data_IF_395269536959
#
_entry.id   IF_395269536959
#
_cell.length_a   1.000
_cell.length_b   1.000
_cell.length_c   1.000
_cell.angle_alpha   90.00
_cell.angle_beta   90.00
_cell.angle_gamma   90.00
#
_symmetry.space_group_name_H-M   'P 1'
#
loop_
_entity.id
_entity.type
_entity.pdbx_description
1 polymer ?
#
# COMPACT_ATOMS: atom_id res chain seq x y z
N UNK A 1 -1.64 28.05 -5.06
CA UNK A 1 -2.09 27.32 -3.92
C UNK A 1 -2.29 25.79 -4.22
N UNK A 2 -3.12 25.86 -5.68
CA UNK A 2 -3.63 24.29 -6.41
C UNK A 2 -2.27 23.84 -6.47
N UNK A 3 -1.53 24.15 -6.88
CA UNK A 3 0.20 23.34 -6.97
C UNK A 3 0.58 22.72 -5.82
N UNK A 4 0.50 22.54 -4.91
CA UNK A 4 0.97 22.56 -3.73
C UNK A 4 0.56 21.40 -2.87
N UNK A 5 -1.06 21.33 -3.51
CA UNK A 5 -1.84 20.02 -2.99
C UNK A 5 -1.59 18.90 -4.00
N UNK A 6 -1.40 19.15 -5.32
CA UNK A 6 -0.98 18.03 -6.26
C UNK A 6 0.70 17.65 -6.09
N UNK A 7 1.32 18.14 -5.67
CA UNK A 7 3.17 18.36 -5.47
C UNK A 7 2.84 17.20 -3.54
N UNK A 8 2.24 17.67 -2.95
CA UNK A 8 2.27 16.70 -1.38
C UNK A 8 1.19 15.19 -2.07
N UNK A 9 0.47 15.21 -2.72
CA UNK A 9 -0.26 14.03 -3.22
C UNK A 9 0.66 13.08 -3.97
N UNK A 10 1.39 13.49 -5.10
CA UNK A 10 2.70 12.95 -5.43
C UNK A 10 3.85 12.53 -4.63
N UNK A 11 4.24 13.24 -3.74
CA UNK A 11 4.79 13.29 -2.36
C UNK A 11 4.48 11.80 -1.56
N UNK A 12 3.21 11.75 -1.27
CA UNK A 12 2.46 10.86 -0.78
C UNK A 12 2.32 9.73 -1.33
N UNK A 13 2.40 9.60 -2.38
CA UNK A 13 2.35 8.42 -3.61
C UNK A 13 4.17 7.75 -3.35
N UNK A 14 5.00 8.59 -3.54
CA UNK A 14 6.45 8.52 -3.70
C UNK A 14 6.60 7.83 -2.27
N UNK A 15 6.33 8.23 -1.17
CA UNK A 15 6.21 7.51 0.03
C UNK A 15 5.58 6.67 0.42
N UNK A 16 4.74 6.30 -0.22
CA UNK A 16 3.97 4.76 -0.31
C UNK A 16 4.47 3.67 -0.96
N UNK A 17 5.17 4.09 -1.67
CA UNK A 17 6.15 3.30 -2.91
C UNK A 17 7.61 2.75 -2.52
N UNK A 18 8.02 3.89 -1.71
CA UNK A 18 9.16 3.89 -1.14
C UNK A 18 8.90 2.58 0.02
N UNK A 19 7.88 2.32 0.99
CA UNK A 19 7.36 2.28 2.02
C UNK A 19 7.10 0.44 1.80
N UNK A 20 6.27 0.25 0.39
CA UNK A 20 5.97 -1.09 -0.37
C UNK A 20 7.17 -1.57 -0.49
N UNK A 21 8.55 -1.03 -1.28
CA UNK A 21 9.49 -1.47 -2.03
C UNK A 21 10.46 -1.88 -0.83
N UNK A 22 10.55 -1.19 0.35
CA UNK A 22 11.21 -1.67 1.67
C UNK A 22 10.59 -2.98 2.21
N UNK A 23 9.29 -2.93 2.73
CA UNK A 23 8.43 -4.31 2.91
C UNK A 23 8.86 -5.05 2.23
N UNK A 24 8.78 -5.35 0.55
CA UNK A 24 8.92 -6.16 -0.24
C UNK A 24 10.76 -6.91 0.37
N UNK A 25 11.59 -6.00 0.13
CA UNK A 25 13.26 -6.35 0.32
C UNK A 25 12.88 -6.84 1.72
N UNK A 26 12.17 -6.60 2.79
CA UNK A 26 12.66 -7.29 4.53
C UNK A 26 12.29 -8.35 4.56
N UNK A 27 10.89 -8.36 3.10
CA UNK A 27 10.40 -9.95 3.43
C UNK A 27 11.45 -10.65 2.60
N UNK A 28 11.74 -10.52 1.35
CA UNK A 28 12.65 -11.56 0.89
C UNK A 28 13.78 -12.03 1.35
N UNK A 29 14.11 -11.09 3.01
CA UNK A 29 15.65 -11.51 3.72
C UNK A 29 14.55 -12.88 4.66
N UNK A 30 13.25 -12.75 4.65
CA UNK A 30 12.48 -13.70 5.47
C UNK A 30 12.88 -15.00 4.71
N UNK A 31 12.91 -16.44 5.58
CA UNK A 31 13.22 -17.44 4.45
C UNK A 31 11.92 -18.31 4.67
N UNK A 32 10.79 -17.88 4.96
CA UNK A 32 9.73 -18.20 5.29
C UNK A 32 8.73 -17.68 5.47
N UNK A 33 8.50 -16.50 4.08
CA UNK A 33 7.21 -15.65 3.69
C UNK A 33 6.24 -16.71 3.11
N UNK A 34 4.84 -16.61 3.60
CA UNK A 34 3.93 -17.34 2.90
C UNK A 34 3.69 -16.61 1.12
N UNK A 35 3.76 -17.38 0.37
CA UNK A 35 3.69 -17.00 -1.00
C UNK A 35 2.35 -16.13 -1.52
N UNK A 36 1.33 -16.32 -1.22
CA UNK A 36 -0.01 -15.47 -0.40
C UNK A 36 0.38 -13.95 -0.79
N UNK A 37 1.45 -13.53 0.59
CA UNK A 37 1.97 -12.19 1.07
C UNK A 37 2.68 -11.93 0.21
N UNK A 38 3.81 -12.40 -0.90
CA UNK A 38 4.41 -12.05 -1.66
C UNK A 38 3.15 -11.42 -3.04
N UNK A 39 2.28 -12.75 -3.20
CA UNK A 39 1.20 -12.15 -4.12
C UNK A 39 0.96 -10.32 -4.45
N UNK A 40 0.15 -10.44 -3.06
CA UNK A 40 -0.56 -9.16 -2.20
C UNK A 40 0.59 -8.19 -2.50
N UNK A 41 1.26 -8.23 -1.74
CA UNK A 41 2.64 -7.08 -2.51
C UNK A 41 2.51 -6.77 -3.66
N UNK A 42 2.87 -7.79 -4.92
CA UNK A 42 2.46 -7.53 -6.09
C UNK A 42 1.34 -6.71 -6.51
N UNK A 43 0.40 -6.86 -5.75
CA UNK A 43 -1.16 -6.51 -6.61
C UNK A 43 -0.94 -4.56 -6.02
N UNK A 44 0.05 -4.61 -5.00
CA UNK A 44 -0.22 -3.26 -4.95
C UNK A 44 0.74 -2.37 -5.98
N UNK A 45 1.59 -3.07 -6.56
CA UNK A 45 2.30 -2.44 -7.78
C UNK A 45 1.12 -2.00 -9.06
N UNK A 46 0.35 -2.76 -9.39
CA UNK A 46 -0.94 -2.43 -9.66
C UNK A 46 -1.89 -1.32 -9.52
N UNK A 47 -1.83 -1.10 -8.08
CA UNK A 47 -2.88 -0.01 -7.53
C UNK A 47 -2.10 1.28 -7.61
N UNK A 48 -0.84 1.12 -7.10
CA UNK A 48 -0.54 2.49 -7.17
C UNK A 48 0.03 2.93 -9.08
N UNK A 49 -0.20 2.14 -9.56
CA UNK A 49 -0.11 2.59 -10.74
C UNK A 49 -1.38 3.28 -11.43
N UNK A 50 -2.28 2.98 -11.24
CA UNK A 50 -3.65 3.37 -11.09
C UNK A 50 -3.95 4.93 -10.53
N UNK A 51 -3.50 4.80 -9.03
CA UNK A 51 -3.19 5.88 -8.35
C UNK A 51 -2.33 7.47 -8.68
N UNK A 52 -0.92 6.73 -9.71
CA UNK A 52 -0.86 7.68 -10.47
C UNK A 52 -1.41 8.55 -12.34
N UNK A 53 -1.66 7.09 -12.58
CA UNK A 53 -3.12 7.57 -13.73
C UNK A 53 -4.20 8.53 -13.25
N UNK A 54 -5.00 8.54 -11.98
CA UNK A 54 -5.96 9.01 -11.23
C UNK A 54 -5.16 10.13 -10.88
N UNK A 55 -4.11 10.45 -10.62
CA UNK A 55 -3.71 11.78 -10.35
C UNK A 55 -2.87 12.51 -11.52
N UNK A 56 -2.52 12.31 -12.75
CA UNK A 56 -2.53 12.83 -13.78
C UNK A 56 -3.42 13.23 -14.46
N UNK A 57 -5.04 12.68 -14.42
CA UNK A 57 -5.99 13.36 -15.12
C UNK A 57 -6.67 13.97 -13.89
N UNK A 58 -6.06 14.17 -12.63
CA UNK A 58 -6.64 15.08 -11.76
C UNK A 58 -6.12 16.53 -12.07
N UNK A 59 -5.01 16.34 -12.72
CA UNK A 59 -4.23 18.04 -12.63
C UNK A 59 -4.99 18.02 -13.88
N UNK A 60 -5.28 17.86 -15.31
CA UNK A 60 -6.43 18.09 -16.12
C UNK A 60 -7.52 18.39 -15.46
N UNK A 61 -8.64 18.05 -14.70
CA UNK A 61 -9.44 18.17 -14.33
C UNK A 61 -9.34 19.62 -13.59
N UNK A 62 -8.14 19.51 -12.90
CA UNK A 62 -8.33 21.16 -11.73
C UNK A 62 -7.96 22.16 -13.03
N UNK A 63 -7.34 21.96 -14.25
CA UNK A 63 -6.72 22.94 -14.96
C UNK A 63 -8.00 23.76 -15.89
N UNK A 64 -9.01 22.28 -15.73
CA UNK A 64 -10.32 22.13 -16.58
C UNK A 64 -11.39 23.12 -15.74
N UNK A 65 -11.47 23.59 -14.82
CA UNK A 65 -12.21 24.37 -13.64
C UNK A 65 -13.11 22.78 -13.24
N UNK A 66 -13.36 21.31 -13.67
CA UNK A 66 -13.89 20.89 -13.38
C UNK A 66 -14.22 19.95 -11.73
N UNK A 67 -14.63 20.69 -10.65
CA UNK A 67 -14.30 20.50 -9.64
C UNK A 67 -14.99 19.23 -9.34
N UNK A 68 -16.29 18.90 -9.29
CA UNK A 68 -17.17 17.79 -9.49
C UNK A 68 -15.84 16.53 -9.56
N UNK A 69 -15.33 16.07 -10.88
CA UNK A 69 -14.68 15.52 -11.11
C UNK A 69 -13.13 14.78 -10.43
N UNK A 70 -12.71 16.57 -9.73
CA UNK A 70 -11.71 16.43 -9.21
C UNK A 70 -11.86 15.62 -7.57
N UNK A 71 -13.26 16.32 -7.51
CA UNK A 71 -13.72 15.69 -5.88
C UNK A 71 -13.86 14.23 -5.93
N UNK A 72 -14.31 13.61 -7.00
CA UNK A 72 -14.33 12.10 -7.47
C UNK A 72 -13.25 11.30 -7.13
N UNK A 73 -12.00 11.83 -7.93
CA UNK A 73 -10.45 11.34 -8.42
C UNK A 73 -10.29 11.51 -7.17
N UNK A 74 -9.75 12.25 -6.01
CA UNK A 74 -9.73 12.44 -4.87
C UNK A 74 -9.79 11.78 -3.94
N UNK A 75 -11.74 11.07 -4.22
CA UNK A 75 -11.96 10.19 -3.65
C UNK A 75 -11.45 8.73 -3.58
N UNK A 76 -11.55 8.49 -5.18
CA UNK A 76 -10.79 7.63 -5.26
C UNK A 76 -9.17 6.68 -5.06
N UNK A 77 -8.43 8.07 -5.09
CA UNK A 77 -7.12 8.23 -4.66
C UNK A 77 -7.20 7.85 -3.37
N UNK A 78 -7.48 8.39 -2.11
CA UNK A 78 -7.63 7.99 -0.70
C UNK A 78 -8.49 6.84 -0.83
N UNK A 79 -9.36 6.41 -1.37
CA UNK A 79 -10.15 4.77 -1.09
C UNK A 79 -9.37 4.06 -1.51
N UNK A 80 -8.05 3.88 -2.69
CA UNK A 80 -6.93 2.54 -3.24
C UNK A 80 -5.79 3.26 -2.24
N UNK A 81 -4.97 4.47 -1.72
CA UNK A 81 -4.52 4.21 -0.61
C UNK A 81 -5.00 3.74 1.28
N UNK A 82 -5.96 3.75 1.06
CA UNK A 82 -6.83 3.40 2.58
C UNK A 82 -6.80 1.52 2.33
N UNK A 83 -7.13 1.38 1.20
CA UNK A 83 -7.03 -0.43 0.87
C UNK A 83 -5.77 -0.66 1.20
N UNK A 84 -4.36 -0.19 0.38
CA UNK A 84 -2.97 -0.76 0.48
C UNK A 84 -2.75 -0.69 2.05
N UNK A 85 -3.36 0.38 2.74
CA UNK A 85 -2.70 0.64 4.06
C UNK A 85 -3.66 -0.72 5.16
N UNK A 86 -4.20 -0.98 4.74
CA UNK A 86 -5.43 -1.67 5.06
C UNK A 86 -5.05 -3.26 5.34
N UNK A 87 -4.81 -3.48 4.33
CA UNK A 87 -4.03 -4.52 3.62
C UNK A 87 -2.83 -5.13 3.97
N UNK A 88 -1.68 -3.95 4.65
CA UNK A 88 -0.94 -3.96 5.06
C UNK A 88 -0.64 -3.92 6.64
N UNK A 89 -1.41 -3.71 6.79
CA UNK A 89 -1.72 -3.69 8.61
C UNK A 89 -2.06 -5.09 9.17
N UNK A 90 -2.90 -5.77 8.06
CA UNK A 90 -3.40 -7.63 7.78
C UNK A 90 -2.16 -7.77 7.80
N UNK A 91 -1.57 -7.55 6.41
CA UNK A 91 -0.21 -8.77 6.45
C UNK A 91 0.82 -8.73 7.61
N UNK A 92 1.28 -7.28 8.30
CA UNK A 92 1.68 -7.35 9.56
C UNK A 92 1.42 -8.08 10.59
N UNK A 93 0.35 -8.02 10.61
CA UNK A 93 -0.86 -8.32 11.68
C UNK A 93 -0.15 -10.28 11.42
N UNK A 94 -0.45 -10.81 10.70
CA UNK A 94 -0.42 -12.48 9.94
C UNK A 94 1.23 -12.69 10.48
N UNK A 95 2.06 -11.85 10.26
CA UNK A 95 3.30 -11.93 10.09
C UNK A 95 3.98 -12.26 11.93
N UNK A 96 3.25 -11.44 12.68
CA UNK A 96 3.55 -11.49 13.94
C UNK A 96 2.60 -12.48 14.36
N UNK A 97 1.69 -13.00 14.50
CA UNK A 97 1.25 -14.03 14.94
C UNK A 97 1.58 -15.25 14.58
N UNK A 98 2.56 -15.63 13.00
CA UNK A 98 3.21 -17.07 13.08
C UNK A 98 4.41 -17.20 13.54
N UNK A 99 4.99 -15.71 14.18
CA UNK A 99 6.04 -15.61 14.99
C UNK A 99 5.78 -16.52 16.54
N UNK A 100 4.43 -16.97 16.62
CA UNK A 100 4.20 -17.03 18.16
C UNK A 100 4.08 -18.70 18.33
N UNK A 101 4.23 -19.59 16.77
CA UNK A 101 3.75 -20.75 16.78
C UNK A 101 4.65 -21.51 16.99
N UNK A 102 6.10 -21.35 16.98
CA UNK A 102 7.33 -21.81 16.89
C UNK A 102 7.94 -22.17 18.44
N UNK A 103 7.56 -21.78 19.62
CA UNK A 103 7.86 -21.72 20.77
C UNK A 103 7.00 -22.68 21.71
N UNK A 104 6.24 -23.70 21.05
CA UNK A 104 5.33 -25.27 21.89
C UNK A 104 6.62 -25.84 22.20
N UNK A 105 7.64 -26.13 23.17
CA UNK A 105 8.34 -26.63 23.35
C UNK A 105 7.43 -28.36 23.42
N UNK A 106 8.20 -29.31 22.90
CA UNK A 106 8.28 -30.45 23.17
C UNK A 106 8.13 -30.87 24.92
N UNK A 107 7.02 -30.66 25.64
CA UNK A 107 6.72 -31.46 26.71
C UNK A 107 6.43 -32.74 26.31
N UNK A 108 7.78 -33.73 26.28
CA UNK A 108 7.61 -35.40 26.85
C UNK A 108 7.25 -35.27 27.98
N UNK A 109 5.84 -35.94 27.88
CA UNK A 109 5.19 -36.44 28.91
C UNK A 109 5.70 -38.02 29.48
N UNK A 110 7.45 -38.15 30.22
CA UNK A 110 7.39 -39.24 30.48
C UNK A 110 6.73 -39.66 32.31
#
# INVERSE_FOLDING_TARGET
>A
MQSNIIEKLYASFADLETAIESAKRTLAQKENVPAEIVERLKSYDGILAKQRGLAASLCEFINQGNWDEVSRHVGLINGLSAMIRDDARAILAALTDDTRVTEEEDINFC
#
